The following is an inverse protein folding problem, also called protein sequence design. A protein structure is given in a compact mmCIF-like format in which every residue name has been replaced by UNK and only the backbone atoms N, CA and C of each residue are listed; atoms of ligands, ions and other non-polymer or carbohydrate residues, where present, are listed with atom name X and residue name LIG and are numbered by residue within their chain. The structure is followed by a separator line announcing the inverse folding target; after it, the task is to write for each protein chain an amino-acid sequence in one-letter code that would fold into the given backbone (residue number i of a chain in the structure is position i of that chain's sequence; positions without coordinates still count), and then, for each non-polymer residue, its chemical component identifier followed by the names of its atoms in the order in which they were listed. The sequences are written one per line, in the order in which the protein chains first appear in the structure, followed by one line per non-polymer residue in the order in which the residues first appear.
data_IF_043705719400
#
_entry.id   IF_043705719400
#
_cell.length_a   1.000
_cell.length_b   1.000
_cell.length_c   1.000
_cell.angle_alpha   90.00
_cell.angle_beta   90.00
_cell.angle_gamma   90.00
#
_symmetry.space_group_name_H-M   'P 1'
#
loop_
_entity.id
_entity.type
_entity.pdbx_description
1 polymer ?
#
# COMPACT_ATOMS: atom_id res chain seq x y z
N UNK A 1 16.61 -15.09 15.69
CA UNK A 1 16.35 -15.21 17.02
C UNK A 1 18.08 -15.31 17.79
N UNK A 2 17.99 -14.95 18.54
CA UNK A 2 19.26 -15.21 19.66
C UNK A 2 18.41 -15.08 21.10
N UNK A 3 19.47 -16.23 21.79
CA UNK A 3 19.40 -16.36 22.87
C UNK A 3 20.12 -15.40 23.83
N UNK A 4 19.43 -14.81 25.15
CA UNK A 4 20.78 -13.99 25.54
C UNK A 4 19.94 -14.54 26.82
N UNK A 5 20.76 -14.80 28.26
CA UNK A 5 20.97 -14.85 29.46
C UNK A 5 20.65 -13.87 30.25
N UNK A 6 19.88 -13.42 31.13
CA UNK A 6 19.55 -12.43 31.98
C UNK A 6 19.29 -12.65 33.49
N UNK A 7 20.24 -12.79 34.42
CA UNK A 7 19.58 -12.92 35.83
C UNK A 7 19.26 -14.71 35.89
N UNK A 8 19.66 -15.63 35.17
CA UNK A 8 19.28 -16.88 34.85
C UNK A 8 18.11 -17.17 33.81
N UNK A 9 17.33 -16.12 33.80
CA UNK A 9 16.57 -16.57 32.72
C UNK A 9 16.96 -16.41 31.49
N UNK A 10 16.46 -17.25 30.56
CA UNK A 10 16.61 -17.77 28.83
C UNK A 10 15.99 -16.33 28.21
N UNK A 11 15.78 -15.40 27.45
CA UNK A 11 15.44 -14.53 26.83
C UNK A 11 15.33 -15.07 24.72
N UNK A 12 14.31 -15.20 24.51
CA UNK A 12 14.26 -15.50 23.00
C UNK A 12 13.89 -14.18 22.49
N UNK A 13 15.35 -13.54 21.87
CA UNK A 13 15.20 -12.23 20.82
C UNK A 13 15.01 -12.18 19.48
N UNK A 14 13.80 -11.52 18.83
CA UNK A 14 13.64 -11.77 17.79
C UNK A 14 14.76 -10.70 16.91
N UNK A 15 15.72 -10.44 15.96
CA UNK A 15 16.65 -10.30 15.13
C UNK A 15 15.92 -9.84 13.46
N UNK A 16 14.81 -10.25 13.26
CA UNK A 16 14.16 -10.07 11.86
C UNK A 16 13.03 -10.79 11.92
N UNK A 17 12.23 -10.02 10.66
CA UNK A 17 10.75 -10.25 11.13
C UNK A 17 10.05 -12.10 10.84
N UNK A 18 11.31 -13.14 10.50
CA UNK A 18 11.05 -14.15 10.45
C UNK A 18 11.00 -14.80 11.61
N UNK A 19 11.56 -14.49 12.88
CA UNK A 19 11.30 -14.73 14.00
C UNK A 19 9.85 -14.31 14.95
N UNK A 20 9.41 -13.54 14.45
CA UNK A 20 7.96 -12.44 14.61
C UNK A 20 6.93 -13.38 14.27
N UNK A 21 5.50 -14.12 14.83
CA UNK A 21 4.40 -14.26 14.19
C UNK A 21 3.07 -12.98 13.87
N UNK A 22 2.46 -13.56 13.16
CA UNK A 22 1.45 -11.83 12.58
C UNK A 22 0.75 -12.03 13.58
N UNK A 23 0.22 -13.29 14.43
CA UNK A 23 -1.08 -12.75 15.91
C UNK A 23 -0.08 -12.30 17.07
N UNK A 24 1.27 -11.96 16.74
CA UNK A 24 1.73 -11.17 17.78
C UNK A 24 1.84 -9.53 17.14
N UNK A 25 2.55 -9.87 16.52
CA UNK A 25 2.42 -8.26 15.76
C UNK A 25 1.30 -7.66 15.55
N UNK A 26 0.16 -8.07 15.44
CA UNK A 26 -1.31 -7.44 15.65
C UNK A 26 -1.47 -7.07 16.91
N UNK A 27 -0.68 -7.42 18.11
CA UNK A 27 -0.93 -7.45 19.68
C UNK A 27 -0.10 -5.84 20.02
N UNK A 28 1.41 -5.97 19.29
CA UNK A 28 1.99 -4.71 19.19
C UNK A 28 1.77 -3.64 18.37
N UNK A 29 1.18 -3.80 17.26
CA UNK A 29 1.10 -2.86 15.96
C UNK A 29 0.05 -1.62 16.33
N UNK A 30 -0.91 -1.72 17.68
CA UNK A 30 -1.37 -0.40 17.97
C UNK A 30 -1.13 0.82 18.51
N UNK A 31 0.22 0.40 19.07
CA UNK A 31 0.92 1.22 19.60
C UNK A 31 1.84 1.81 19.03
N UNK A 32 1.94 3.34 18.70
CA UNK A 32 3.08 3.94 18.22
C UNK A 32 4.01 4.55 19.59
N UNK A 33 5.53 4.21 20.44
CA UNK A 33 5.82 4.59 21.42
C UNK A 33 5.89 6.35 20.42
N UNK A 34 5.62 7.51 22.11
CA UNK A 34 5.95 8.49 21.68
C UNK A 34 6.86 8.91 22.79
N UNK A 35 6.69 8.33 24.09
CA UNK A 35 7.75 8.67 25.55
C UNK A 35 8.78 7.10 25.19
N UNK A 36 10.29 7.54 25.93
CA UNK A 36 10.66 6.87 26.32
C UNK A 36 10.46 5.62 26.80
N UNK A 37 9.39 5.93 27.81
CA UNK A 37 8.54 5.00 28.53
C UNK A 37 7.83 4.09 27.43
N UNK A 38 7.48 4.35 26.72
CA UNK A 38 6.50 3.90 25.17
C UNK A 38 7.52 3.29 24.78
N UNK A 39 8.95 3.07 24.44
CA UNK A 39 9.69 2.88 24.06
C UNK A 39 10.19 1.21 24.41
N UNK A 40 10.32 1.79 25.62
CA UNK A 40 10.67 0.35 27.09
C UNK A 40 9.70 -0.83 26.52
N UNK A 41 8.30 -0.24 26.98
CA UNK A 41 7.04 -1.26 27.10
C UNK A 41 7.22 -1.37 25.38
N UNK A 42 7.20 -1.40 24.39
CA UNK A 42 7.61 -1.90 22.87
C UNK A 42 8.36 -2.30 22.98
N UNK A 43 9.89 -2.47 23.35
CA UNK A 43 10.93 -3.01 23.59
C UNK A 43 10.56 -4.60 24.28
N UNK A 44 10.46 -4.30 25.10
CA UNK A 44 9.64 -5.66 25.93
C UNK A 44 8.45 -6.25 25.81
N UNK A 45 7.91 -6.02 25.03
CA UNK A 45 6.85 -6.77 24.46
C UNK A 45 7.10 -7.12 23.00
N UNK A 46 8.30 -6.91 22.29
CA UNK A 46 8.73 -7.54 21.56
C UNK A 46 9.64 -8.61 21.75
N UNK A 47 10.46 -8.59 22.81
CA UNK A 47 11.44 -9.42 23.31
C UNK A 47 10.34 -10.44 24.47
N UNK A 48 8.90 -10.18 24.54
CA UNK A 48 8.59 -11.19 25.32
C UNK A 48 9.08 -10.65 26.62
N UNK A 49 9.41 -9.95 27.25
CA UNK A 49 9.79 -9.83 28.58
C UNK A 49 8.81 -8.96 29.41
N UNK A 50 9.28 -8.79 30.63
CA UNK A 50 8.05 -8.07 31.58
C UNK A 50 8.88 -6.44 31.66
N UNK A 51 8.26 -5.87 31.50
CA UNK A 51 8.80 -4.02 31.26
C UNK A 51 9.73 -3.72 32.41
N UNK A 52 8.90 -3.89 33.47
CA UNK A 52 9.69 -4.01 34.93
C UNK A 52 10.92 -4.77 35.15
N UNK A 53 11.11 -5.91 34.72
CA UNK A 53 12.51 -6.81 34.31
C UNK A 53 13.64 -5.65 33.51
N UNK A 54 13.37 -4.97 32.44
CA UNK A 54 13.74 -4.32 31.72
C UNK A 54 14.21 -2.78 32.52
N UNK A 55 13.25 -1.85 33.24
CA UNK A 55 13.45 -1.27 33.57
C UNK A 55 14.31 -1.14 35.01
N UNK A 56 14.24 -2.21 35.79
CA UNK A 56 15.38 -2.57 36.95
C UNK A 56 16.69 -3.18 36.25
N UNK A 57 16.77 -3.30 35.27
CA UNK A 57 18.04 -3.74 34.39
C UNK A 57 18.83 -2.85 34.33
N UNK A 58 20.28 -3.06 34.29
CA UNK A 58 21.64 -2.33 33.57
C UNK A 58 21.15 -1.30 32.15
N UNK A 59 21.05 0.32 31.95
CA UNK A 59 20.64 0.46 30.87
C UNK A 59 21.54 0.06 29.51
N UNK A 60 22.73 -0.79 29.87
CA UNK A 60 23.30 -1.48 28.78
C UNK A 60 22.58 -2.59 27.85
N UNK A 61 21.54 -3.29 28.92
CA UNK A 61 21.13 -4.55 28.59
C UNK A 61 19.64 -3.84 27.37
N UNK A 62 19.03 -2.62 28.05
CA UNK A 62 17.82 -1.60 27.45
C UNK A 62 18.38 -0.98 25.89
N UNK A 63 19.32 -0.98 25.88
CA UNK A 63 19.99 -0.84 24.95
C UNK A 63 20.57 -1.36 23.79
N UNK A 64 21.03 -2.42 24.10
CA UNK A 64 21.58 -3.44 23.14
C UNK A 64 20.27 -4.11 22.60
N UNK A 65 19.38 -4.44 23.47
CA UNK A 65 17.96 -4.89 22.91
C UNK A 65 17.16 -4.15 22.09
N UNK A 66 17.14 -2.64 22.22
CA UNK A 66 17.03 -1.67 21.38
C UNK A 66 17.38 -1.68 20.10
N UNK A 67 18.97 -1.93 20.11
CA UNK A 67 19.97 -1.99 18.97
C UNK A 67 19.35 -3.45 18.42
N UNK A 68 19.05 -4.89 18.70
CA UNK A 68 18.16 -5.58 18.20
C UNK A 68 17.29 -5.72 17.57
N UNK A 69 16.05 -4.71 18.48
CA UNK A 69 14.68 -4.70 17.96
C UNK A 69 14.26 -3.59 16.57
N UNK A 70 15.74 -2.76 16.41
CA UNK A 70 15.90 -1.55 15.23
C UNK A 70 15.34 -1.83 13.84
N UNK A 71 15.46 -3.05 14.13
CA UNK A 71 15.17 -3.75 12.31
C UNK A 71 13.10 -3.25 12.00
N UNK A 72 12.56 -3.40 13.49
CA UNK A 72 11.11 -3.24 13.38
C UNK A 72 10.81 -1.60 12.57
N UNK A 73 11.55 -0.64 12.79
CA UNK A 73 11.55 0.39 12.43
C UNK A 73 12.09 0.48 11.01
N UNK A 74 13.18 0.08 10.82
CA UNK A 74 14.23 0.57 9.58
C UNK A 74 13.82 -0.58 8.25
N UNK A 75 12.84 -1.12 8.10
CA UNK A 75 12.74 -2.25 7.02
C UNK A 75 11.02 -1.75 6.48
N UNK A 76 11.46 -0.97 5.22
CA UNK A 76 10.28 -0.92 4.18
C UNK A 76 10.77 -2.66 3.48
N UNK A 77 9.22 -3.54 3.52
CA UNK A 77 9.34 -4.81 3.49
C UNK A 77 8.50 -4.76 2.00
N UNK A 78 9.11 -4.92 0.48
CA UNK A 78 8.53 -4.81 -0.30
C UNK A 78 7.11 -5.57 -0.54
N UNK A 79 6.05 -4.68 -1.24
CA UNK A 79 4.64 -5.63 -1.48
C UNK A 79 4.64 -6.55 -2.19
N UNK A 80 4.11 -7.53 -1.95
CA UNK A 80 3.64 -8.85 -2.41
C UNK A 80 2.84 -9.17 -2.61
N UNK A 81 2.04 -10.08 -3.93
CA UNK A 81 0.39 -10.20 -4.14
C UNK A 81 0.41 -11.62 -3.38
N UNK A 82 1.47 -12.39 -3.50
CA UNK A 82 1.61 -13.77 -3.30
C UNK A 82 2.31 -14.45 -1.94
N UNK A 83 2.33 -15.57 -1.38
CA UNK A 83 3.11 -16.19 -0.53
C UNK A 83 3.22 -17.46 -1.12
N UNK A 84 4.07 -18.15 -0.33
CA UNK A 84 4.34 -19.52 -0.03
C UNK A 84 4.17 -19.77 1.39
N UNK A 85 2.83 -20.80 1.83
CA UNK A 85 2.81 -21.61 3.03
C UNK A 85 3.00 -22.94 2.84
N UNK A 86 4.24 -23.50 3.22
CA UNK A 86 4.29 -24.86 2.83
C UNK A 86 4.36 -25.22 1.66
N UNK A 87 3.48 -26.08 0.71
CA UNK A 87 3.76 -26.36 -0.59
C UNK A 87 2.71 -25.87 -1.25
N UNK A 88 1.78 -24.64 -0.20
CA UNK A 88 0.52 -24.24 -0.68
C UNK A 88 1.20 -22.81 -1.41
N UNK A 89 0.27 -22.04 -2.74
CA UNK A 89 1.03 -21.02 -2.97
C UNK A 89 -0.64 -19.71 -2.82
N UNK A 90 -0.37 -19.01 -1.66
CA UNK A 90 -1.79 -18.17 -1.34
C UNK A 90 -1.47 -16.31 -2.45
N UNK A 91 -2.49 -16.40 -2.78
CA UNK A 91 -2.39 -14.78 -3.70
C UNK A 91 -3.51 -14.00 -3.21
N UNK A 92 -3.52 -12.68 -3.09
CA UNK A 92 -4.38 -11.80 -2.77
C UNK A 92 -5.44 -11.63 -3.63
N UNK A 93 -6.63 -11.64 -3.70
CA UNK A 93 -7.78 -11.63 -4.55
C UNK A 93 -8.33 -10.35 -4.57
N UNK A 94 -7.68 -9.26 -5.63
CA UNK A 94 -8.00 -7.48 -5.47
C UNK A 94 -9.60 -7.32 -6.12
N UNK A 95 -9.84 -6.31 -6.13
CA UNK A 95 -11.15 -5.72 -6.34
C UNK A 95 -11.89 -6.18 -7.51
N UNK A 96 -11.41 -6.04 -8.87
CA UNK A 96 -12.52 -6.43 -9.86
C UNK A 96 -12.98 -7.84 -9.61
N UNK A 97 -12.88 -9.12 -8.81
CA UNK A 97 -13.19 -10.17 -8.63
C UNK A 97 -13.85 -10.73 -7.17
N UNK A 98 -14.10 -9.77 -6.20
CA UNK A 98 -14.34 -9.86 -4.64
C UNK A 98 -15.69 -10.68 -5.19
N UNK A 99 -16.53 -11.33 -4.69
CA UNK A 99 -17.58 -11.73 -4.07
C UNK A 99 -18.57 -10.62 -3.38
N UNK A 100 -19.96 -10.55 -3.17
CA UNK A 100 -20.60 -9.91 -2.46
C UNK A 100 -19.97 -10.34 -0.59
N UNK A 101 -19.93 -11.95 -1.43
CA UNK A 101 -19.53 -12.66 0.49
C UNK A 101 -18.23 -11.71 0.72
N UNK A 102 -17.20 -11.92 -0.07
CA UNK A 102 -16.44 -11.58 0.63
C UNK A 102 -16.48 -10.32 1.19
N UNK A 103 -16.83 -9.34 0.25
CA UNK A 103 -16.46 -7.66 0.78
C UNK A 103 -17.53 -7.61 2.21
N UNK A 104 -18.98 -8.30 2.12
CA UNK A 104 -19.49 -8.18 3.51
C UNK A 104 -18.57 -8.86 5.11
N UNK A 105 -17.59 -9.91 4.44
CA UNK A 105 -17.08 -10.33 5.72
C UNK A 105 -16.07 -9.61 6.01
N UNK A 106 -15.34 -9.00 5.11
CA UNK A 106 -13.68 -7.77 4.84
C UNK A 106 -14.90 -6.46 5.68
N UNK A 107 -15.63 -6.16 5.36
CA UNK A 107 -16.13 -4.88 6.30
C UNK A 107 -16.93 -5.21 7.54
N UNK A 108 -17.06 -6.78 7.76
CA UNK A 108 -17.61 -6.49 9.80
C UNK A 108 -15.91 -6.97 10.36
N UNK A 109 -15.26 -7.43 9.40
CA UNK A 109 -13.89 -7.79 10.56
C UNK A 109 -13.31 -6.32 10.10
N UNK A 110 -13.34 -5.07 9.55
CA UNK A 110 -12.97 -3.92 9.83
C UNK A 110 -13.73 -3.37 10.74
N UNK A 111 -14.88 -3.42 10.94
CA UNK A 111 -16.03 -2.76 12.13
C UNK A 111 -16.08 -3.28 13.62
N UNK A 112 -15.36 -4.77 13.41
CA UNK A 112 -14.98 -5.31 14.97
C UNK A 112 -13.99 -4.39 15.47
N UNK A 113 -13.73 -5.04 16.75
CA UNK A 113 -12.83 -4.82 17.40
C UNK A 113 -11.76 -5.56 17.86
N UNK A 114 -11.48 -6.83 16.75
CA UNK A 114 -10.88 -7.90 17.04
C UNK A 114 -9.07 -7.52 16.96
N UNK A 115 -9.00 -7.93 18.06
CA UNK A 115 -7.30 -8.25 17.90
C UNK A 115 -6.33 -8.66 16.89
N UNK A 116 -7.06 -9.46 16.65
CA UNK A 116 -6.35 -10.37 15.02
C UNK A 116 -7.00 -9.95 13.46
N UNK A 117 -7.20 -8.60 13.30
CA UNK A 117 -7.88 -8.08 12.24
C UNK A 117 -7.38 -8.34 11.06
N UNK A 118 -5.63 -8.31 11.08
CA UNK A 118 -4.85 -8.16 9.94
C UNK A 118 -5.40 -9.89 9.54
N UNK A 119 -4.88 -10.97 10.11
CA UNK A 119 -5.01 -12.31 10.29
C UNK A 119 -6.49 -12.37 9.80
N UNK A 120 -7.38 -12.02 10.49
CA UNK A 120 -8.96 -12.54 9.75
C UNK A 120 -9.13 -11.57 7.96
N UNK A 121 -8.55 -10.32 7.92
CA UNK A 121 -8.94 -10.11 6.24
C UNK A 121 -8.03 -11.11 5.53
N UNK A 122 -6.80 -11.31 6.01
CA UNK A 122 -5.78 -11.94 4.95
C UNK A 122 -6.45 -13.63 4.59
N UNK A 123 -7.41 -13.92 6.03
CA UNK A 123 -8.25 -15.11 5.58
C UNK A 123 -9.09 -15.15 4.64
N UNK A 124 -10.08 -13.79 4.37
CA UNK A 124 -10.68 -13.38 3.52
C UNK A 124 -10.68 -13.85 2.04
N UNK A 125 -9.20 -12.67 1.97
CA UNK A 125 -8.75 -11.78 1.04
C UNK A 125 -7.53 -12.42 0.26
N UNK A 126 -6.90 -13.35 0.61
CA UNK A 126 -5.50 -14.34 0.43
C UNK A 126 -6.01 -16.12 0.66
N UNK A 127 -5.78 -16.71 -0.43
CA UNK A 127 -6.16 -17.91 -1.10
C UNK A 127 -5.89 -18.85 -2.20
N UNK A 128 -5.40 -19.90 -1.82
CA UNK A 128 -5.00 -20.61 -3.17
C UNK A 128 -5.56 -20.40 -4.57
N UNK A 129 -4.69 -20.63 -5.89
CA UNK A 129 -4.96 -20.61 -7.17
C UNK A 129 -6.27 -21.38 -7.29
N UNK A 130 -7.01 -20.87 -8.17
CA UNK A 130 -8.48 -21.16 -8.33
C UNK A 130 -9.44 -22.34 -7.31
N UNK A 131 -9.02 -21.66 -5.78
CA UNK A 131 -10.07 -21.70 -4.72
C UNK A 131 -11.29 -20.71 -4.83
N UNK A 132 -12.45 -20.88 -4.49
CA UNK A 132 -13.78 -20.03 -4.75
C UNK A 132 -13.63 -19.92 -3.20
N UNK A 133 -14.14 -18.86 -2.94
CA UNK A 133 -14.38 -18.01 -1.61
C UNK A 133 -15.63 -19.06 -0.82
N UNK A 134 -15.07 -19.29 -0.10
CA UNK A 134 -16.18 -20.59 1.26
C UNK A 134 -15.92 -19.76 2.36
N UNK A 135 -16.72 -19.22 3.21
CA UNK A 135 -16.94 -19.04 5.29
C UNK A 135 -16.60 -19.77 5.66
N UNK A 136 -16.83 -21.21 5.28
CA UNK A 136 -16.37 -22.42 6.23
C UNK A 136 -14.65 -22.57 6.53
N UNK A 137 -14.27 -22.44 5.47
CA UNK A 137 -12.51 -22.15 6.14
C UNK A 137 -11.98 -21.12 6.54
N UNK A 138 -12.81 -19.91 6.88
CA UNK A 138 -12.27 -18.97 7.46
C UNK A 138 -12.02 -18.98 8.90
N UNK A 139 -11.78 -19.62 10.07
CA UNK A 139 -11.64 -20.03 11.23
C UNK A 139 -10.39 -20.93 11.04
N UNK A 140 -10.12 -21.73 10.27
CA UNK A 140 -8.85 -22.64 10.07
C UNK A 140 -7.91 -21.79 9.08
N UNK A 141 -8.04 -20.94 8.08
CA UNK A 141 -7.34 -19.69 7.66
C UNK A 141 -6.88 -18.59 8.22
N UNK A 142 -7.87 -18.21 9.12
CA UNK A 142 -7.56 -16.93 10.04
C UNK A 142 -6.10 -18.01 11.10
N UNK A 143 -6.47 -19.12 11.81
CA UNK A 143 -5.05 -19.86 12.86
C UNK A 143 -3.95 -20.06 11.52
N UNK A 144 -4.01 -20.15 10.23
CA UNK A 144 -2.92 -20.21 9.56
C UNK A 144 -2.35 -18.90 9.78
N UNK A 145 -2.92 -17.79 9.19
CA UNK A 145 -2.63 -16.39 9.03
C UNK A 145 -1.65 -16.15 10.43
N UNK A 146 -2.86 -15.92 11.53
CA UNK A 146 -1.84 -16.14 13.02
C UNK A 146 -0.54 -16.94 13.37
N UNK A 147 -0.52 -17.42 12.69
CA UNK A 147 0.69 -18.74 13.05
C UNK A 147 1.69 -18.15 11.64
N UNK A 148 1.50 -17.40 11.13
CA UNK A 148 2.49 -16.96 9.94
C UNK A 148 3.28 -15.86 10.38
N UNK A 149 4.94 -15.72 9.51
CA UNK A 149 5.84 -15.20 10.04
C UNK A 149 5.52 -13.66 9.50
N UNK A 150 6.12 -12.84 9.89
CA UNK A 150 6.30 -11.43 9.57
C UNK A 150 6.72 -10.84 8.39
N UNK A 151 7.87 -12.25 7.76
CA UNK A 151 8.55 -11.99 6.63
C UNK A 151 7.76 -11.83 5.66
N UNK A 152 6.67 -13.00 5.93
CA UNK A 152 5.57 -13.37 4.71
C UNK A 152 4.51 -12.86 5.12
N UNK A 153 3.78 -12.23 5.92
CA UNK A 153 2.64 -11.65 6.17
C UNK A 153 2.77 -10.29 5.54
N UNK A 154 3.64 -9.70 5.98
CA UNK A 154 3.90 -8.34 6.11
C UNK A 154 4.12 -7.35 4.26
N UNK A 155 4.81 -8.20 3.76
CA UNK A 155 4.79 -8.05 2.14
C UNK A 155 3.06 -7.97 1.74
N UNK A 156 1.84 -8.86 2.10
CA UNK A 156 0.89 -9.24 1.75
C UNK A 156 0.14 -8.10 2.02
N UNK A 157 0.59 -7.30 3.27
CA UNK A 157 -0.49 -6.14 3.91
C UNK A 157 0.85 -5.06 3.27
N UNK A 158 1.62 -4.80 2.64
CA UNK A 158 2.70 -3.96 2.30
C UNK A 158 1.98 -3.35 0.66
N UNK A 159 1.33 -4.81 0.13
CA UNK A 159 0.84 -4.57 -1.21
C UNK A 159 -0.19 -4.38 -1.17
N UNK A 160 -1.31 -4.46 -0.01
CA UNK A 160 -2.76 -3.45 0.07
C UNK A 160 -2.67 -1.81 0.28
N UNK A 161 -1.48 -1.64 0.95
CA UNK A 161 -1.37 -0.04 1.25
C UNK A 161 -0.63 0.53 -0.11
N UNK A 162 -0.19 -0.14 -0.86
CA UNK A 162 0.65 0.27 -1.98
C UNK A 162 -0.41 0.78 -3.05
N UNK A 163 -1.66 -0.41 -2.92
CA UNK A 163 -2.63 -0.42 -3.71
C UNK A 163 -3.90 0.69 -3.70
N UNK A 164 -4.04 0.87 -2.29
CA UNK A 164 -4.31 1.72 -1.63
C UNK A 164 -3.73 3.36 -1.98
N UNK A 165 -2.82 3.57 -1.89
CA UNK A 165 -1.90 4.61 -2.32
C UNK A 165 -2.08 4.78 -4.01
N UNK A 166 -2.05 4.24 -4.75
CA UNK A 166 -2.12 4.26 -6.36
C UNK A 166 -3.80 4.31 -6.67
N UNK A 167 -4.78 4.05 -5.77
CA UNK A 167 -6.24 4.26 -6.39
C UNK A 167 -6.59 5.68 -5.66
N UNK A 168 -5.73 6.10 -4.36
CA UNK A 168 -6.15 7.50 -4.11
C UNK A 168 -5.44 8.24 -5.00
N UNK A 169 -4.16 7.99 -5.60
CA UNK A 169 -3.55 9.07 -6.70
C UNK A 169 -4.27 9.64 -8.00
N UNK A 170 -5.17 7.69 -8.48
CA UNK A 170 -5.94 7.74 -9.66
C UNK A 170 -7.51 8.82 -9.24
N UNK A 171 -8.19 8.55 -7.65
CA UNK A 171 -9.03 9.56 -7.75
C UNK A 171 -8.80 10.32 -7.49
N UNK A 172 -7.92 10.91 -7.05
CA UNK A 172 -7.27 12.77 -6.79
C UNK A 172 -7.33 13.08 -8.35
N UNK A 173 -6.54 12.38 -9.05
CA UNK A 173 -6.37 13.14 -10.16
C UNK A 173 -7.81 12.58 -11.38
N UNK A 174 -8.75 11.88 -10.95
CA UNK A 174 -9.97 12.12 -11.76
C UNK A 174 -11.00 13.39 -11.06
N UNK A 175 -10.94 13.54 -9.93
CA UNK A 175 -11.21 14.73 -9.24
C UNK A 175 -10.77 16.12 -9.91
N UNK A 176 -9.41 16.14 -10.16
CA UNK A 176 -9.12 17.21 -10.66
C UNK A 176 -8.87 17.52 -12.06
N UNK A 177 -9.08 16.67 -12.60
CA UNK A 177 -10.22 16.26 -14.48
C UNK A 177 -11.31 16.63 -14.01
N UNK A 178 -12.00 16.44 -13.46
CA UNK A 178 -13.72 16.99 -13.14
C UNK A 178 -13.74 18.41 -12.96
N UNK A 179 -13.10 18.79 -11.87
CA UNK A 179 -13.04 20.22 -11.56
C UNK A 179 -12.99 21.14 -12.59
N UNK A 180 -11.30 20.93 -13.55
CA UNK A 180 -11.09 21.66 -14.42
C UNK A 180 -11.85 21.81 -15.90
N UNK A 181 -13.16 20.44 -15.98
CA UNK A 181 -13.74 20.34 -16.92
C UNK A 181 -15.15 21.46 -16.47
N UNK A 182 -15.64 21.57 -15.76
CA UNK A 182 -16.47 22.16 -14.72
C UNK A 182 -16.11 23.30 -15.14
N UNK A 183 -14.36 24.00 -14.71
CA UNK A 183 -14.34 25.01 -14.77
C UNK A 183 -14.15 25.67 -16.27
N UNK A 184 -13.91 24.98 -17.31
CA UNK A 184 -13.61 25.08 -18.72
C UNK A 184 -15.49 25.44 -19.28
N UNK A 185 -16.30 24.40 -18.82
CA UNK A 185 -18.04 24.56 -19.04
C UNK A 185 -18.38 26.16 -18.81
N UNK A 186 -18.01 26.72 -17.38
CA UNK A 186 -18.27 27.99 -16.51
C UNK A 186 -17.45 28.86 -17.64
N UNK A 187 -16.62 28.44 -17.89
CA UNK A 187 -15.75 29.97 -18.69
C UNK A 187 -16.36 30.17 -20.30
N UNK A 188 -16.26 28.86 -20.74
CA UNK A 188 -17.03 28.96 -22.13
C UNK A 188 -18.41 29.16 -22.17
N UNK A 189 -19.16 29.18 -21.42
CA UNK A 189 -20.51 30.00 -20.73
C UNK A 189 -20.48 31.52 -20.47
N UNK A 190 -19.23 32.12 -19.67
CA UNK A 190 -19.11 32.92 -19.78
C UNK A 190 -18.32 33.91 -20.82
N UNK A 191 -17.45 33.41 -21.68
CA UNK A 191 -17.31 33.92 -22.76
C UNK A 191 -18.50 33.63 -24.48
N UNK A 192 -18.90 32.64 -23.77
CA UNK A 192 -20.20 33.09 -25.42
C UNK A 192 -21.56 34.13 -24.56
N UNK A 193 -21.66 34.52 -23.17
CA UNK A 193 -22.51 35.59 -22.87
C UNK A 193 -21.69 37.09 -23.05
N UNK A 194 -20.61 37.01 -22.51
CA UNK A 194 -19.59 38.33 -22.29
C UNK A 194 -19.12 38.78 -23.95
N UNK A 195 -18.79 37.52 -24.55
CA UNK A 195 -17.61 37.56 -25.59
C UNK A 195 -18.27 38.49 -27.23
N UNK A 196 -19.10 39.74 -26.97
CA UNK A 196 -18.86 40.73 -27.79
C UNK A 196 -17.73 40.77 -28.88
N UNK A 197 -16.55 40.77 -28.62
CA UNK A 197 -15.25 40.80 -29.97
C UNK A 197 -14.84 39.50 -30.11
N UNK A 198 -14.90 38.48 -29.63
CA UNK A 198 -14.29 37.15 -30.34
C UNK A 198 -14.88 36.15 -31.21
N UNK A 199 -15.75 37.01 -32.16
CA UNK A 199 -16.24 36.40 -32.97
C UNK A 199 -15.82 36.42 -34.55
N UNK A 200 -14.20 37.27 -34.37
CA UNK A 200 -13.31 37.18 -35.07
C UNK A 200 -11.72 36.51 -35.16
N UNK A 201 -11.80 36.23 -33.42
CA UNK A 201 -10.56 35.11 -33.18
C UNK A 201 -10.39 33.96 -33.65
N UNK A 202 -11.41 33.07 -33.97
CA UNK A 202 -11.26 31.89 -34.68
C UNK A 202 -11.34 32.29 -35.88
N UNK A 203 -11.45 33.10 -36.79
CA UNK A 203 -11.20 33.63 -38.30
C UNK A 203 -9.45 33.88 -38.15
N UNK A 204 -8.98 34.63 -37.25
CA UNK A 204 -7.40 34.86 -37.59
C UNK A 204 -6.61 32.98 -36.84
N UNK A 205 -7.27 32.56 -36.41
CA UNK A 205 -6.74 30.93 -35.68
C UNK A 205 -6.52 30.28 -36.63
N UNK A 206 -7.78 30.22 -37.99
CA UNK A 206 -7.96 29.37 -39.27
C UNK A 206 -6.88 30.35 -40.11
N UNK A 207 -6.67 31.48 -40.11
CA UNK A 207 -5.64 32.44 -41.18
C UNK A 207 -4.71 31.79 -41.20
N UNK A 208 -4.32 32.02 -39.91
CA UNK A 208 -2.78 31.53 -39.51
C UNK A 208 -2.77 30.08 -39.81
N UNK A 209 -3.62 28.96 -39.84
CA UNK A 209 -3.41 27.53 -39.78
C UNK A 209 -3.05 27.30 -41.54
N UNK A 210 -4.13 27.87 -41.95
CA UNK A 210 -3.99 27.67 -43.09
C UNK A 210 -2.63 28.15 -44.24
N UNK A 211 -2.14 29.03 -43.50
CA UNK A 211 -0.54 29.89 -43.78
C UNK A 211 0.25 28.96 -43.46
N UNK A 212 0.21 28.43 -42.26
CA UNK A 212 1.84 27.56 -41.98
C UNK A 212 1.12 25.99 -42.91
N UNK A 213 0.08 25.52 -43.43
CA UNK A 213 -0.03 24.24 -43.83
C UNK A 213 0.45 24.58 -45.51
N UNK A 214 0.23 25.46 -45.80
CA UNK A 214 0.50 26.49 -47.14
C UNK A 214 2.22 26.14 -47.37
N UNK A 215 2.81 27.04 -46.46
CA UNK A 215 4.10 26.34 -46.15
C UNK A 215 4.82 25.63 -45.90
N UNK A 216 4.30 24.73 -45.16
CA UNK A 216 5.14 23.12 -44.79
C UNK A 216 4.91 22.50 -45.79
N UNK A 217 3.39 22.59 -46.87
CA UNK A 217 3.43 22.03 -48.29
C UNK A 217 4.46 22.70 -49.39
N UNK A 218 4.71 23.48 -49.56
CA UNK A 218 5.84 24.13 -50.53
C UNK A 218 6.87 23.51 -50.04
N UNK A 219 7.95 23.60 -49.12
CA UNK A 219 8.90 23.09 -48.40
C UNK A 219 8.48 21.28 -48.00
N UNK A 220 7.60 20.69 -47.90
CA UNK A 220 8.19 19.19 -48.65
C UNK A 220 7.73 19.07 -50.12
N UNK A 221 7.40 19.79 -50.72
CA UNK A 221 7.40 19.50 -52.58
C UNK A 221 8.44 20.05 -53.09
N UNK A 222 9.14 20.73 -52.22
CA UNK A 222 10.86 21.29 -52.50
C UNK A 222 11.94 19.92 -51.82
N UNK A 223 11.55 19.22 -51.24
CA UNK A 223 11.96 17.66 -50.61
C UNK A 223 11.52 16.81 -51.34
N UNK A 224 10.90 16.88 -52.23
CA UNK A 224 10.20 15.55 -53.24
C UNK A 224 10.92 15.74 -54.50
N UNK A 225 11.19 16.57 -55.21
CA UNK A 225 11.63 17.18 -56.49
C UNK A 225 13.24 16.53 -56.30
N UNK A 226 13.98 16.04 -55.09
CA UNK A 226 15.06 15.23 -54.84
C UNK A 226 14.92 13.95 -54.71
N UNK A 227 13.90 13.46 -55.09
CA UNK A 227 13.93 12.03 -54.72
C UNK A 227 13.41 11.24 -56.25
N UNK A 228 13.77 11.57 -57.01
CA UNK A 228 13.21 11.21 -58.55
C UNK A 228 14.16 12.01 -60.12
N UNK A 229 15.78 12.06 -59.40
CA UNK A 229 16.57 11.26 -60.12
C UNK A 229 17.53 10.29 -60.19
N UNK A 230 17.38 9.29 -60.72
CA UNK A 230 17.71 7.91 -61.29
C UNK A 230 18.00 8.85 -62.27
#
# INVERSE_FOLDING_TARGET
MVTVELNNVKLEIPENWSDIKLSRYEKLYMQKPETKLDLVHFVADVCNIDANVLLESPAQVFNALAEIVDFVFDSELPPANAIKVGDTEYFVSFADKLTLGEWVDAENVIGTDSKCKLSELLAILCRPIGEKYNPDLLGERTEMFKNLTCDKALPLISFFLSKKREYEAILNHYSTVMAQAARFLKDTKTFAINGGGIKRLPIWQRIRYTYLIRSLEKQLAKCSDFSSTK
#
